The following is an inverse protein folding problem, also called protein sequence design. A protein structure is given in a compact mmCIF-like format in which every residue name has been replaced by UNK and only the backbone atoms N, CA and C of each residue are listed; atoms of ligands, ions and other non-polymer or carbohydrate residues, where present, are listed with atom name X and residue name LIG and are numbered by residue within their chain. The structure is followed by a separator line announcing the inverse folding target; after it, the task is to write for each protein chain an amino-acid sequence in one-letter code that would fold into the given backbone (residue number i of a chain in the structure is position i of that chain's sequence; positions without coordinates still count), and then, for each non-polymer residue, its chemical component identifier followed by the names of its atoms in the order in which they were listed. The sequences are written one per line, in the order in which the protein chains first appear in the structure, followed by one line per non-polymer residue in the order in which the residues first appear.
data_IF_083322502280
#
_entry.id   IF_083322502280
#
_cell.length_a   1.000
_cell.length_b   1.000
_cell.length_c   1.000
_cell.angle_alpha   90.00
_cell.angle_beta   90.00
_cell.angle_gamma   90.00
#
_symmetry.space_group_name_H-M   'P 1'
#
loop_
_entity.id
_entity.type
_entity.pdbx_description
1 polymer ?
#
# COMPACT_ATOMS: atom_id res chain seq x y z
N UNK A 1 7.46 3.85 -36.81
CA UNK A 1 9.33 4.86 -36.38
C UNK A 1 9.96 3.24 -36.25
N UNK A 2 10.99 3.36 -36.85
CA UNK A 2 12.46 2.19 -36.67
C UNK A 2 12.40 2.01 -34.99
N UNK A 3 12.47 0.72 -33.87
CA UNK A 3 13.49 -0.33 -35.04
C UNK A 3 14.90 -0.09 -34.19
N UNK A 4 14.64 0.13 -32.70
CA UNK A 4 16.05 -0.11 -31.69
C UNK A 4 15.70 -0.46 -30.59
N UNK A 5 16.14 -1.66 -30.33
CA UNK A 5 15.90 -3.05 -29.41
C UNK A 5 17.38 -2.84 -28.77
N UNK A 6 17.16 -1.11 -28.43
CA UNK A 6 18.66 -1.13 -27.80
C UNK A 6 17.84 -1.73 -25.83
N UNK A 7 19.14 -2.53 -25.60
CA UNK A 7 19.18 -2.73 -24.17
C UNK A 7 19.01 -1.83 -23.67
N UNK A 8 17.66 -1.85 -22.18
CA UNK A 8 17.51 -0.83 -21.53
C UNK A 8 18.47 -0.73 -20.54
N UNK A 9 19.15 0.62 -20.12
CA UNK A 9 20.18 0.49 -19.03
C UNK A 9 19.67 0.12 -17.55
N UNK A 10 20.84 -0.90 -16.77
CA UNK A 10 20.24 -1.10 -15.75
C UNK A 10 20.12 -0.50 -14.74
N UNK A 11 19.63 -0.09 -13.16
CA UNK A 11 19.49 0.83 -12.50
C UNK A 11 19.51 -0.33 -11.41
N UNK A 12 20.19 -0.10 -10.26
CA UNK A 12 19.96 -1.50 -9.44
C UNK A 12 19.54 -0.17 -7.61
N UNK A 13 17.93 -0.21 -7.14
CA UNK A 13 17.40 0.24 -6.91
C UNK A 13 17.61 -0.37 -4.80
N UNK A 14 18.17 0.78 -3.90
CA UNK A 14 18.22 0.03 -2.64
C UNK A 14 17.32 0.89 -1.81
N UNK A 15 16.33 0.46 -1.73
CA UNK A 15 15.40 0.76 -0.46
C UNK A 15 14.33 2.28 -1.63
N UNK A 16 13.51 2.98 -0.76
CA UNK A 16 12.86 4.25 -0.98
C UNK A 16 13.58 5.15 -1.04
N UNK A 17 15.14 5.61 -0.13
CA UNK A 17 15.68 6.59 -0.72
C UNK A 17 16.36 6.48 -1.29
N UNK A 18 17.08 5.23 -2.14
CA UNK A 18 17.80 5.24 -3.71
C UNK A 18 16.58 5.10 -4.46
N UNK A 19 15.29 4.76 -4.66
CA UNK A 19 14.90 5.15 -5.84
C UNK A 19 13.99 6.50 -5.88
N UNK A 20 13.77 7.57 -4.79
CA UNK A 20 13.70 8.85 -5.03
C UNK A 20 15.08 9.88 -5.52
N UNK A 21 16.43 9.64 -5.30
CA UNK A 21 17.42 9.42 -5.70
C UNK A 21 17.64 9.35 -6.94
N UNK A 22 17.23 8.15 -7.61
CA UNK A 22 17.26 7.75 -8.84
C UNK A 22 16.03 8.32 -9.64
N UNK A 23 15.18 8.16 -9.42
CA UNK A 23 14.05 8.72 -10.18
C UNK A 23 14.12 10.14 -10.69
N UNK A 24 14.72 10.92 -9.85
CA UNK A 24 15.18 12.20 -9.74
C UNK A 24 16.63 12.37 -10.87
N UNK A 25 17.29 11.63 -10.71
CA UNK A 25 18.68 12.05 -11.23
C UNK A 25 18.47 11.13 -12.42
N UNK A 26 17.74 10.50 -12.91
CA UNK A 26 18.22 9.38 -14.04
C UNK A 26 17.01 9.52 -15.06
N UNK A 27 16.63 10.36 -16.33
CA UNK A 27 15.86 10.54 -17.29
C UNK A 27 16.37 9.68 -18.70
N UNK A 28 14.54 9.09 -18.89
CA UNK A 28 14.57 7.98 -20.01
C UNK A 28 14.06 7.01 -19.96
N UNK A 29 14.19 6.15 -20.39
CA UNK A 29 13.78 4.32 -20.15
C UNK A 29 14.75 3.66 -19.62
N UNK A 30 14.58 2.97 -18.56
CA UNK A 30 15.70 2.44 -17.48
C UNK A 30 14.79 0.83 -17.33
N UNK A 31 15.73 0.10 -17.01
CA UNK A 31 15.26 -1.21 -16.27
C UNK A 31 15.70 -1.28 -14.45
N UNK A 32 14.46 -1.00 -14.15
CA UNK A 32 14.62 -0.94 -12.54
C UNK A 32 14.82 -2.28 -11.81
N UNK A 33 15.59 -3.16 -11.39
CA UNK A 33 16.67 -4.34 -10.36
C UNK A 33 16.43 -3.09 -9.15
N UNK A 34 15.45 -4.23 -8.35
CA UNK A 34 15.58 -4.16 -7.24
C UNK A 34 16.69 -4.59 -6.25
N UNK A 35 17.73 -3.96 -5.33
CA UNK A 35 18.74 -4.97 -4.69
C UNK A 35 18.26 -5.20 -3.51
N UNK A 36 17.62 -4.38 -2.69
CA UNK A 36 17.08 -4.38 -1.27
C UNK A 36 16.10 -2.93 -0.99
N UNK A 37 15.25 -4.23 -0.14
CA UNK A 37 13.98 -2.86 0.21
C UNK A 37 13.50 -3.40 1.37
N UNK A 38 13.04 -2.57 2.51
CA UNK A 38 12.33 -2.83 3.94
C UNK A 38 11.21 -3.00 3.79
N UNK A 39 11.03 -4.00 4.57
CA UNK A 39 9.37 -4.79 4.01
C UNK A 39 8.46 -3.17 4.27
N UNK A 40 8.48 -2.87 5.12
CA UNK A 40 7.55 -1.30 5.51
C UNK A 40 7.83 -0.39 3.92
N UNK A 41 8.97 -0.47 3.50
CA UNK A 41 8.95 0.43 2.07
C UNK A 41 8.69 0.23 1.01
N UNK A 42 8.40 -1.45 0.81
CA UNK A 42 7.82 -1.67 -0.19
C UNK A 42 7.11 -1.32 -1.02
N UNK A 43 5.86 -0.63 -0.55
CA UNK A 43 4.23 -0.13 -1.10
C UNK A 43 4.88 1.20 -1.86
N UNK A 44 5.61 1.85 -1.05
CA UNK A 44 6.04 3.35 -1.72
C UNK A 44 6.59 3.33 -2.69
N UNK A 45 8.13 2.32 -2.78
CA UNK A 45 9.00 1.81 -3.43
C UNK A 45 8.40 1.46 -4.89
N UNK A 46 7.38 1.01 -5.02
CA UNK A 46 5.98 0.09 -6.09
C UNK A 46 5.65 1.44 -6.59
N UNK A 47 4.69 2.09 -6.12
CA UNK A 47 4.08 3.32 -6.39
C UNK A 47 5.01 4.26 -6.89
N UNK A 48 6.21 4.95 -6.41
CA UNK A 48 7.03 5.63 -7.14
C UNK A 48 7.80 5.08 -8.36
N UNK A 49 7.68 3.45 -8.79
CA UNK A 49 8.36 3.14 -9.75
C UNK A 49 7.25 3.05 -10.56
N UNK A 50 6.14 2.94 -10.61
CA UNK A 50 4.81 2.73 -11.33
C UNK A 50 4.53 4.28 -11.96
N UNK A 51 5.26 5.47 -10.97
CA UNK A 51 5.26 7.06 -11.78
C UNK A 51 6.05 6.65 -12.35
N UNK A 52 7.49 6.34 -12.66
CA UNK A 52 8.14 6.29 -13.39
C UNK A 52 8.24 5.44 -14.97
N UNK A 53 7.40 4.44 -14.92
CA UNK A 53 7.22 3.50 -16.05
C UNK A 53 6.48 4.71 -16.42
N UNK A 54 5.06 5.07 -16.04
CA UNK A 54 4.47 6.35 -16.64
C UNK A 54 5.36 7.38 -17.12
N UNK A 55 6.07 8.01 -16.28
CA UNK A 55 6.79 9.18 -16.84
C UNK A 55 8.22 8.96 -17.84
N UNK A 56 8.84 8.21 -17.78
CA UNK A 56 10.47 7.89 -18.08
C UNK A 56 10.47 6.69 -18.93
N UNK A 57 9.20 5.99 -19.14
CA UNK A 57 9.07 4.61 -19.71
C UNK A 57 9.85 3.64 -19.26
N UNK A 58 10.51 3.72 -17.46
CA UNK A 58 10.76 2.47 -16.95
C UNK A 58 10.20 1.28 -17.33
N UNK A 59 10.89 0.25 -16.77
CA UNK A 59 10.65 -1.09 -16.33
C UNK A 59 10.90 -1.72 -15.16
N UNK A 60 10.15 -2.58 -14.72
CA UNK A 60 10.49 -2.88 -12.87
C UNK A 60 10.60 -4.27 -13.66
N UNK A 61 11.92 -4.70 -13.10
CA UNK A 61 12.65 -6.39 -12.97
C UNK A 61 11.48 -6.74 -11.95
N UNK A 62 11.12 -8.22 -12.63
CA UNK A 62 10.36 -8.86 -11.63
C UNK A 62 9.05 -8.17 -10.32
N UNK A 63 8.62 -7.31 -11.22
CA UNK A 63 7.34 -6.53 -10.45
C UNK A 63 6.37 -7.13 -9.94
N UNK A 64 6.16 -8.48 -10.08
CA UNK A 64 5.41 -9.39 -9.25
C UNK A 64 5.74 -9.61 -7.72
N UNK A 65 7.11 -9.72 -7.58
CA UNK A 65 7.97 -9.87 -6.26
C UNK A 65 8.05 -8.67 -5.52
N UNK A 66 7.75 -7.48 -6.24
CA UNK A 66 7.92 -6.09 -5.40
C UNK A 66 6.43 -5.73 -4.98
N UNK A 67 5.06 -6.78 -5.74
CA UNK A 67 3.55 -6.14 -5.49
C UNK A 67 3.82 -7.32 -4.16
N UNK A 68 4.17 -9.07 -4.10
CA UNK A 68 3.42 -9.76 -3.44
C UNK A 68 4.70 -9.06 -1.73
N UNK A 69 5.77 -8.23 -2.10
CA UNK A 69 6.06 -7.73 -0.97
C UNK A 69 5.44 -6.70 -0.32
N UNK A 70 4.81 -5.79 -1.17
CA UNK A 70 4.02 -4.75 -0.63
C UNK A 70 2.75 -5.08 -0.24
N UNK A 71 2.26 -6.55 -0.61
CA UNK A 71 0.67 -7.12 -0.17
C UNK A 71 0.96 -7.51 1.30
N UNK A 72 2.61 -7.83 1.39
CA UNK A 72 3.06 -8.79 2.61
C UNK A 72 2.76 -7.60 3.54
N UNK A 73 3.57 -6.07 2.95
CA UNK A 73 3.67 -5.25 4.53
C UNK A 73 2.24 -4.72 4.55
N UNK A 74 0.85 -5.10 3.98
CA UNK A 74 -0.44 -4.57 3.89
C UNK A 74 -0.98 -5.68 5.12
N UNK A 75 -0.92 -6.72 4.42
CA UNK A 75 -1.06 -7.88 5.60
C UNK A 75 -0.36 -7.96 7.19
N UNK A 76 0.96 -7.31 7.01
CA UNK A 76 1.34 -6.99 8.72
C UNK A 76 0.64 -5.74 9.26
N UNK A 77 0.19 -4.82 8.58
CA UNK A 77 -0.41 -3.46 8.60
C UNK A 77 -2.05 -3.60 9.16
N UNK A 78 -2.59 -4.81 8.87
CA UNK A 78 -4.48 -5.33 9.29
C UNK A 78 -3.58 -5.98 10.38
N UNK A 79 -2.93 -6.71 10.57
CA UNK A 79 -2.54 -7.67 12.02
C UNK A 79 -2.37 -6.70 13.21
N UNK A 80 -1.14 -5.64 12.86
CA UNK A 80 -0.88 -3.96 14.17
C UNK A 80 -1.88 -3.56 14.10
N UNK A 81 -2.53 -2.97 13.27
CA UNK A 81 -3.56 -1.84 13.24
C UNK A 81 -4.91 -2.31 13.60
N UNK A 82 -5.47 -3.70 13.64
CA UNK A 82 -6.78 -4.45 13.59
C UNK A 82 -6.80 -5.12 14.70
N UNK A 83 -5.86 -6.18 14.08
CA UNK A 83 -6.25 -7.57 15.28
C UNK A 83 -6.11 -7.50 15.80
N UNK A 84 -4.65 -7.07 16.55
CA UNK A 84 -3.85 -6.99 17.64
C UNK A 84 -4.79 -5.99 18.75
N UNK A 85 -5.13 -4.77 18.12
CA UNK A 85 -6.21 -3.96 18.87
C UNK A 85 -6.94 -4.48 19.60
N UNK A 86 -8.15 -5.37 18.66
CA UNK A 86 -9.07 -6.30 18.85
C UNK A 86 -8.81 -7.09 20.27
N UNK A 87 -7.40 -8.54 19.79
CA UNK A 87 -7.19 -9.07 20.46
C UNK A 87 -6.97 -8.70 22.08
N UNK A 88 -5.61 -7.05 21.94
CA UNK A 88 -5.74 -6.46 23.25
C UNK A 88 -6.78 -5.98 24.36
N UNK A 89 -7.87 -5.76 23.65
CA UNK A 89 -9.24 -5.32 24.30
C UNK A 89 -10.24 -6.55 24.92
N UNK A 90 -10.37 -7.64 24.12
CA UNK A 90 -10.81 -9.10 24.37
C UNK A 90 -10.00 -10.28 24.00
N UNK A 91 -9.24 -10.60 24.63
CA UNK A 91 -8.14 -11.97 24.36
C UNK A 91 -8.83 -13.14 24.26
N UNK A 92 -10.40 -13.17 24.25
CA UNK A 92 -11.30 -13.86 23.36
C UNK A 92 -11.82 -13.86 22.44
N UNK A 93 -11.61 -12.74 21.60
CA UNK A 93 -12.57 -12.31 20.95
C UNK A 93 -12.24 -13.39 18.95
N UNK A 94 -13.51 -14.24 19.17
CA UNK A 94 -13.44 -15.05 18.23
C UNK A 94 -13.37 -15.03 16.70
N UNK A 95 -13.55 -13.68 16.18
CA UNK A 95 -13.28 -13.38 14.75
C UNK A 95 -11.76 -12.64 14.92
N UNK A 96 -11.41 -11.89 15.65
CA UNK A 96 -10.02 -11.69 15.25
C UNK A 96 -8.95 -12.92 15.86
N UNK A 97 -9.08 -13.70 16.69
CA UNK A 97 -8.66 -14.86 16.47
C UNK A 97 -8.59 -15.94 15.60
N UNK A 98 -9.69 -16.10 14.14
CA UNK A 98 -9.57 -16.77 13.31
C UNK A 98 -9.34 -15.94 11.94
N UNK A 99 -9.06 -14.56 12.34
CA UNK A 99 -8.17 -13.63 11.21
C UNK A 99 -6.71 -13.77 11.52
N UNK A 100 -6.28 -13.65 12.62
CA UNK A 100 -5.11 -14.08 13.16
C UNK A 100 -4.48 -15.27 12.79
N UNK A 101 -5.40 -16.61 12.79
CA UNK A 101 -5.21 -17.68 12.11
C UNK A 101 -4.73 -17.78 10.63
N UNK A 102 -5.59 -17.12 10.00
CA UNK A 102 -5.68 -17.12 8.19
C UNK A 102 -4.59 -16.42 8.26
N UNK A 103 -4.06 -15.18 8.72
CA UNK A 103 -2.84 -14.05 8.20
C UNK A 103 -1.48 -15.28 8.73
N UNK A 104 -2.26 -15.37 9.42
CA UNK A 104 -0.59 -16.95 9.95
C UNK A 104 -0.23 -17.48 9.23
N UNK A 105 -0.85 -17.95 8.09
CA UNK A 105 -0.80 -18.61 7.20
C UNK A 105 -0.41 -17.94 5.76
N UNK A 106 -1.27 -16.70 5.37
CA UNK A 106 -1.14 -16.23 4.71
C UNK A 106 0.24 -15.39 4.24
N UNK A 107 0.79 -14.62 5.12
CA UNK A 107 2.16 -14.34 5.45
C UNK A 107 3.72 -15.09 5.09
N UNK A 108 2.99 -16.43 5.21
CA UNK A 108 3.95 -17.21 5.39
C UNK A 108 4.04 -17.89 4.09
N UNK A 109 2.88 -17.89 3.61
CA UNK A 109 2.72 -18.30 1.68
C UNK A 109 3.16 -16.59 1.05
N UNK A 110 2.83 -15.96 1.35
CA UNK A 110 3.36 -14.64 0.73
C UNK A 110 4.95 -14.49 0.71
N UNK A 111 5.16 -14.87 1.63
CA UNK A 111 6.77 -15.02 2.20
C UNK A 111 7.77 -16.02 1.22
N UNK A 112 6.82 -17.15 1.23
CA UNK A 112 7.72 -18.24 0.20
C UNK A 112 7.32 -17.78 -0.88
N UNK A 113 6.35 -17.20 -1.70
CA UNK A 113 5.99 -17.15 -3.43
C UNK A 113 7.02 -16.00 -3.98
N UNK A 114 7.69 -15.29 -3.46
CA UNK A 114 8.80 -13.96 -3.54
C UNK A 114 9.81 -14.82 -4.27
N UNK A 115 10.64 -15.75 -3.73
CA UNK A 115 11.81 -16.12 -3.54
C UNK A 115 11.70 -17.30 -2.76
N UNK A 116 10.90 -18.35 -2.98
CA UNK A 116 10.43 -19.59 -2.48
C UNK A 116 11.20 -19.97 -0.87
N UNK A 117 11.07 -21.10 -0.86
CA UNK A 117 10.85 -21.59 1.09
C UNK A 117 12.58 -21.38 1.78
N UNK A 118 13.22 -21.50 0.66
CA UNK A 118 14.73 -21.65 1.81
C UNK A 118 15.49 -20.06 1.35
N UNK A 119 14.45 -18.95 1.30
CA UNK A 119 15.32 -17.62 1.14
C UNK A 119 14.95 -17.14 2.25
N UNK A 120 16.07 -16.38 2.66
CA UNK A 120 16.25 -15.83 4.10
C UNK A 120 14.56 -14.62 4.63
N UNK A 121 14.05 -14.19 3.54
CA UNK A 121 12.71 -14.14 3.84
C UNK A 121 11.74 -15.05 4.37
N UNK A 122 11.48 -16.01 3.92
CA UNK A 122 10.81 -16.98 4.60
C UNK A 122 11.28 -17.90 6.01
N UNK A 123 12.52 -17.58 5.87
CA UNK A 123 13.10 -17.93 7.33
C UNK A 123 12.99 -17.43 8.43
N UNK A 124 12.62 -16.06 8.01
CA UNK A 124 11.95 -14.80 8.88
C UNK A 124 10.85 -14.98 9.45
N UNK A 125 9.89 -14.70 8.15
CA UNK A 125 8.41 -15.07 8.16
C UNK A 125 7.69 -16.17 9.12
N UNK A 126 8.18 -17.11 8.14
CA UNK A 126 7.83 -18.41 8.90
C UNK A 126 8.19 -18.29 10.36
N UNK A 127 8.50 -18.71 11.43
CA UNK A 127 8.50 -18.67 12.97
C UNK A 127 7.74 -17.82 13.27
N UNK A 128 7.04 -16.74 12.50
CA UNK A 128 6.27 -15.86 13.22
C UNK A 128 4.98 -16.43 12.80
N UNK A 129 4.46 -16.70 11.54
CA UNK A 129 3.03 -17.38 11.08
C UNK A 129 2.58 -18.34 11.79
N UNK A 130 3.82 -19.77 11.92
CA UNK A 130 3.43 -20.41 13.56
C UNK A 130 2.99 -20.33 14.06
N UNK A 131 3.87 -19.01 14.89
CA UNK A 131 3.40 -18.36 16.07
C UNK A 131 1.86 -17.55 16.01
N UNK A 132 1.43 -17.07 14.77
CA UNK A 132 -0.04 -16.70 14.92
C UNK A 132 -1.04 -17.54 15.18
N UNK A 133 -0.37 -18.40 14.13
CA UNK A 133 -1.54 -19.75 14.24
C UNK A 133 -1.36 -20.79 15.62
N UNK A 134 -0.43 -21.09 16.31
CA UNK A 134 -0.24 -21.32 17.71
C UNK A 134 -1.13 -20.54 18.54
N UNK A 135 -0.91 -19.07 18.37
CA UNK A 135 -1.47 -18.15 19.66
C UNK A 135 -3.57 -18.31 19.64
N UNK A 136 -3.71 -18.36 18.04
CA UNK A 136 -4.92 -18.28 17.48
C UNK A 136 -5.28 -19.77 17.93
N UNK A 137 -5.04 -20.37 18.00
CA UNK A 137 -5.40 -22.03 18.02
C UNK A 137 -5.43 -22.53 20.15
N UNK A 138 -4.74 -21.84 20.54
CA UNK A 138 -4.61 -21.21 21.95
C UNK A 138 -6.04 -21.07 22.46
N UNK A 139 -6.50 -19.69 21.39
CA UNK A 139 -7.25 -19.12 22.19
C UNK A 139 -8.58 -19.67 21.55
N UNK A 140 -9.10 -20.76 20.53
CA UNK A 140 -10.11 -21.27 19.84
C UNK A 140 -10.47 -22.56 21.05
N UNK A 141 -9.19 -22.95 21.41
CA UNK A 141 -9.82 -24.58 21.98
C UNK A 141 -9.93 -23.67 23.69
N UNK A 142 -9.65 -22.33 24.22
CA UNK A 142 -9.44 -22.63 25.59
C UNK A 142 -8.35 -23.00 26.29
N UNK A 143 -7.56 -23.37 25.81
CA UNK A 143 -6.03 -24.18 26.47
C UNK A 143 -5.72 -23.21 27.34
N UNK A 144 -5.86 -22.13 27.01
CA UNK A 144 -4.59 -21.09 28.04
C UNK A 144 -5.89 -20.18 28.62
N UNK A 145 -5.37 -19.31 29.78
CA UNK A 145 -6.10 -17.76 30.18
C UNK A 145 -6.23 -17.14 29.54
N UNK A 146 -6.60 -15.83 30.11
CA UNK A 146 -6.84 -14.52 29.71
C UNK A 146 -5.38 -13.50 29.72
N UNK A 147 -4.58 -14.01 30.69
CA UNK A 147 -3.61 -13.49 31.18
C UNK A 147 -2.44 -14.11 30.40
N UNK A 148 -2.32 -15.16 29.71
CA UNK A 148 -1.67 -16.10 28.61
C UNK A 148 -1.87 -15.09 27.54
N UNK A 149 -2.56 -15.24 27.31
CA UNK A 149 -3.27 -14.28 25.99
C UNK A 149 -2.80 -12.93 25.82
N UNK A 150 -3.72 -12.30 26.59
CA UNK A 150 -3.29 -11.01 26.92
C UNK A 150 -1.56 -10.31 26.46
N UNK A 151 -0.39 -11.27 27.19
CA UNK A 151 1.06 -11.51 27.45
C UNK A 151 1.36 -11.43 26.08
N UNK A 152 1.11 -13.00 25.44
CA UNK A 152 1.55 -13.18 24.03
C UNK A 152 1.01 -12.58 22.74
N UNK A 153 -0.41 -11.55 22.98
CA UNK A 153 -0.39 -10.71 22.10
C UNK A 153 0.05 -9.34 22.32
N UNK A 154 0.86 -9.28 23.32
CA UNK A 154 1.91 -8.43 22.80
C UNK A 154 3.74 -8.60 21.98
N UNK A 155 3.63 -10.31 22.78
CA UNK A 155 4.65 -10.62 21.79
C UNK A 155 4.54 -10.90 19.79
N UNK A 156 3.21 -11.18 19.85
CA UNK A 156 2.52 -11.08 18.75
C UNK A 156 2.85 -9.68 17.72
N UNK A 157 2.13 -9.05 18.55
CA UNK A 157 2.74 -7.10 18.10
C UNK A 157 4.46 -7.01 17.49
N UNK A 158 5.23 -7.41 18.94
CA UNK A 158 7.13 -7.00 18.43
C UNK A 158 6.92 -7.60 17.53
N UNK A 159 6.93 -9.36 17.10
CA UNK A 159 7.18 -9.74 16.17
C UNK A 159 7.06 -9.43 14.94
N UNK A 160 5.25 -9.12 14.58
CA UNK A 160 5.50 -8.43 13.30
C UNK A 160 5.96 -7.11 13.17
N UNK A 161 5.90 -6.51 13.96
CA UNK A 161 6.56 -5.66 13.97
C UNK A 161 7.83 -5.18 13.33
N UNK A 162 8.85 -6.40 13.85
CA UNK A 162 10.27 -6.70 13.26
C UNK A 162 10.12 -7.08 12.47
N UNK A 163 9.55 -7.63 11.33
CA UNK A 163 8.87 -8.41 10.13
C UNK A 163 8.70 -6.68 8.86
N UNK A 164 8.30 -5.80 9.43
CA UNK A 164 8.08 -5.07 8.57
C UNK A 164 9.24 -3.99 8.79
N UNK A 165 10.26 -3.99 9.57
CA UNK A 165 11.76 -3.75 9.73
C UNK A 165 12.58 -4.43 9.19
N UNK A 166 12.21 -5.59 8.42
CA UNK A 166 13.22 -6.45 7.88
C UNK A 166 13.37 -5.87 6.22
N UNK A 167 15.19 -6.02 6.10
CA UNK A 167 15.44 -5.38 4.89
C UNK A 167 15.60 -6.66 3.71
N UNK A 168 15.12 -6.77 3.02
CA UNK A 168 15.03 -7.94 1.73
C UNK A 168 15.78 -8.01 1.15
N UNK A 169 16.87 -8.51 0.86
CA UNK A 169 17.91 -8.79 -0.55
C UNK A 169 16.84 -9.54 -1.64
N UNK A 170 16.89 -9.05 -2.43
CA UNK A 170 16.43 -9.37 -3.83
C UNK A 170 18.05 -10.10 -4.57
N UNK A 171 18.04 -11.32 -5.16
CA UNK A 171 18.76 -11.71 -5.81
C UNK A 171 18.84 -11.62 -6.74
N UNK A 172 20.02 -11.00 -7.31
CA UNK A 172 20.91 -11.48 -8.53
C UNK A 172 20.71 -12.50 -9.34
N UNK A 173 19.97 -12.73 -9.85
CA UNK A 173 19.82 -13.98 -10.90
C UNK A 173 20.13 -13.61 -12.46
N UNK A 174 21.62 -14.84 -12.49
CA UNK A 174 21.65 -14.67 -13.98
C UNK A 174 20.64 -14.75 -14.79
N UNK A 175 20.50 -13.61 -16.16
CA UNK A 175 19.35 -13.09 -17.32
C UNK A 175 19.05 -14.90 -17.60
N UNK A 176 20.27 -15.63 -17.56
CA UNK A 176 19.89 -16.79 -18.64
C UNK A 176 18.99 -18.30 -17.43
N UNK A 177 19.67 -17.93 -16.27
CA UNK A 177 18.81 -18.39 -15.32
C UNK A 177 17.49 -18.35 -14.93
N UNK A 178 17.04 -16.54 -15.01
CA UNK A 178 15.70 -16.14 -15.24
C UNK A 178 15.11 -17.15 -16.12
N UNK A 179 15.14 -16.62 -17.44
CA UNK A 179 14.44 -17.37 -18.65
C UNK A 179 14.35 -19.19 -18.58
N UNK A 180 15.80 -19.79 -18.28
CA UNK A 180 14.82 -20.62 -18.03
C UNK A 180 14.33 -21.31 -17.11
N UNK A 181 14.11 -20.72 -16.35
CA UNK A 181 12.47 -20.30 -15.38
C UNK A 181 11.35 -19.95 -15.37
N UNK A 182 11.45 -18.67 -16.28
CA UNK A 182 10.61 -18.06 -16.83
C UNK A 182 9.50 -18.77 -17.81
N UNK A 183 9.95 -20.43 -18.55
CA UNK A 183 8.93 -20.96 -18.73
C UNK A 183 7.92 -21.77 -18.06
N UNK A 184 7.62 -21.86 -16.76
CA UNK A 184 6.93 -22.48 -15.97
C UNK A 184 6.16 -21.15 -14.91
N UNK A 185 6.50 -20.08 -15.37
CA UNK A 185 5.30 -19.30 -14.51
C UNK A 185 3.59 -18.80 -15.34
N UNK A 186 3.06 -19.93 -15.26
CA UNK A 186 1.15 -19.39 -15.73
C UNK A 186 1.11 -20.42 -14.70
N UNK A 187 1.39 -19.87 -13.00
CA UNK A 187 0.98 -19.70 -12.04
C UNK A 187 -0.15 -18.46 -11.59
N UNK A 188 -1.36 -18.71 -12.45
CA UNK A 188 -2.55 -18.04 -11.89
C UNK A 188 -2.44 -18.84 -10.57
N UNK A 189 -2.09 -18.90 -9.17
CA UNK A 189 -2.16 -19.13 -8.58
C UNK A 189 -2.91 -18.13 -7.02
N UNK A 190 -3.69 -17.40 -7.03
CA UNK A 190 -3.93 -16.43 -6.02
C UNK A 190 -4.67 -17.54 -5.11
N UNK A 191 -5.66 -18.87 -5.96
CA UNK A 191 -7.14 -19.63 -5.70
C UNK A 191 -6.69 -20.64 -5.09
N UNK A 192 -5.30 -21.11 -4.46
CA UNK A 192 -4.81 -22.66 -3.98
C UNK A 192 -5.37 -23.17 -2.33
N UNK A 193 -6.74 -22.97 -2.53
CA UNK A 193 -7.24 -24.38 -1.56
C UNK A 193 -7.29 -24.01 -0.08
N UNK A 194 -7.89 -22.73 1.01
CA UNK A 194 -8.45 -23.36 1.99
C UNK A 194 -9.01 -24.61 2.12
N UNK A 195 -9.04 -25.77 1.84
CA UNK A 195 -10.15 -26.79 3.01
C UNK A 195 -10.45 -26.22 4.03
N UNK A 196 -11.36 -25.48 4.35
CA UNK A 196 -11.65 -25.78 5.86
C UNK A 196 -12.74 -26.92 5.62
N UNK A 197 -12.28 -28.22 6.48
CA UNK A 197 -12.79 -28.68 7.62
C UNK A 197 -14.04 -28.78 7.82
N UNK A 198 -15.15 -28.80 6.87
CA UNK A 198 -16.35 -29.20 7.54
C UNK A 198 -17.82 -27.84 8.31
N UNK A 199 -18.32 -27.51 7.16
CA UNK A 199 -19.60 -27.00 7.39
C UNK A 199 -20.07 -27.02 5.78
N UNK A 200 -21.02 -27.73 5.49
CA UNK A 200 -21.33 -27.79 3.87
C UNK A 200 -22.57 -26.71 3.55
N UNK A 201 -22.31 -25.95 2.78
CA UNK A 201 -23.66 -25.78 1.86
C UNK A 201 -23.52 -25.43 0.73
N UNK A 202 -24.52 -25.99 -0.56
CA UNK A 202 -24.66 -25.92 -1.94
C UNK A 202 -24.75 -24.44 -1.98
N UNK A 203 -24.40 -23.37 -2.34
CA UNK A 203 -24.64 -22.58 -3.41
C UNK A 203 -24.77 -22.55 -4.94
N UNK A 204 -26.07 -23.29 -5.42
CA UNK A 204 -25.83 -23.61 -6.90
C UNK A 204 -26.00 -21.87 -7.39
N UNK A 205 -25.59 -21.67 -8.52
CA UNK A 205 -25.73 -20.13 -9.29
C UNK A 205 -26.98 -19.42 -8.98
N UNK A 206 -27.12 -18.45 -8.35
CA UNK A 206 -28.92 -17.92 -9.07
C UNK A 206 -28.26 -16.66 -9.45
N UNK A 207 -28.30 -15.84 -10.41
CA UNK A 207 -28.02 -14.46 -10.72
C UNK A 207 -28.93 -13.28 -10.19
N UNK A 208 -28.63 -13.46 -8.25
CA UNK A 208 -29.50 -12.39 -7.35
C UNK A 208 -28.74 -11.54 -7.21
N UNK A 209 -29.43 -10.53 -6.86
CA UNK A 209 -28.43 -9.14 -7.20
C UNK A 209 -27.74 -8.94 -5.89
N UNK A 210 -26.80 -8.61 -5.95
CA UNK A 210 -25.16 -8.90 -4.55
C UNK A 210 -25.91 -8.14 -3.36
N UNK A 211 -25.81 -8.73 -2.50
CA UNK A 211 -25.87 -8.08 -0.92
C UNK A 211 -25.30 -7.23 -0.84
N UNK A 212 -25.72 -5.93 -0.45
CA UNK A 212 -24.65 -4.88 -0.06
C UNK A 212 -24.32 -4.65 1.42
N UNK A 213 -23.15 -4.21 1.44
CA UNK A 213 -22.33 -4.03 2.77
C UNK A 213 -21.54 -2.96 2.92
N UNK A 214 -22.02 -1.71 4.43
CA UNK A 214 -21.58 -0.79 4.08
C UNK A 214 -19.37 -0.94 5.32
N UNK A 215 -18.93 -0.20 4.73
CA UNK A 215 -17.42 -0.67 5.79
C UNK A 215 -17.03 0.75 5.94
N UNK A 216 -16.83 0.67 7.47
CA UNK A 216 -16.35 2.13 8.26
C UNK A 216 -15.18 1.63 8.71
N UNK A 217 -13.83 1.94 7.73
CA UNK A 217 -12.36 1.79 8.43
C UNK A 217 -12.16 0.38 8.39
N UNK A 218 -10.62 0.43 8.82
CA UNK A 218 -9.96 -1.01 8.60
C UNK A 218 -10.57 -2.18 9.70
N UNK A 219 -11.16 -1.47 10.38
CA UNK A 219 -11.42 -2.25 12.09
C UNK A 219 -13.00 -3.04 11.72
N UNK A 220 -14.09 -1.93 10.63
CA UNK A 220 -15.17 -2.88 10.38
C UNK A 220 -15.03 -3.88 9.51
N UNK A 221 -13.85 -3.68 8.23
CA UNK A 221 -13.69 -4.20 7.27
C UNK A 221 -13.53 -5.65 7.70
N UNK A 222 -12.04 -5.86 8.74
CA UNK A 222 -11.95 -6.78 9.17
C UNK A 222 -13.21 -8.25 10.12
N UNK A 223 -13.86 -6.94 10.71
CA UNK A 223 -14.97 -7.82 11.09
C UNK A 223 -15.82 -8.28 10.38
N UNK A 224 -16.05 -7.59 8.85
CA UNK A 224 -17.09 -7.92 7.78
C UNK A 224 -16.80 -9.10 7.42
N UNK A 225 -15.41 -9.19 7.19
CA UNK A 225 -14.72 -10.41 6.06
C UNK A 225 -14.73 -11.92 6.95
N UNK A 226 -14.70 -11.80 8.19
CA UNK A 226 -14.75 -12.55 9.20
C UNK A 226 -16.63 -13.08 9.54
N UNK A 227 -17.13 -12.57 9.28
CA UNK A 227 -18.55 -12.59 9.87
C UNK A 227 -19.16 -12.94 8.30
N UNK A 228 -19.16 -12.43 6.98
CA UNK A 228 -19.72 -12.71 5.96
C UNK A 228 -19.10 -13.35 4.95
N UNK A 229 -20.24 -14.39 4.59
CA UNK A 229 -19.82 -15.34 3.90
C UNK A 229 -20.78 -15.23 2.42
N UNK A 230 -19.68 -15.38 1.34
CA UNK A 230 -20.46 -15.41 -0.20
C UNK A 230 -20.34 -14.07 -0.91
N UNK A 231 -20.72 -14.09 -1.70
CA UNK A 231 -20.54 -12.32 -3.01
C UNK A 231 -21.20 -11.76 -2.10
N UNK A 232 -20.55 -10.09 -2.24
CA UNK A 232 -21.19 -9.18 -1.87
C UNK A 232 -20.73 -7.51 -2.84
N UNK A 233 -21.47 -6.84 -2.36
CA UNK A 233 -21.16 -5.78 -3.24
C UNK A 233 -20.62 -5.11 -1.82
N UNK A 234 -19.61 -4.00 -1.87
CA UNK A 234 -19.22 -3.91 -1.00
C UNK A 234 -19.30 -1.81 -1.05
N UNK A 235 -19.66 -1.56 -0.41
CA UNK A 235 -19.83 0.11 -0.03
C UNK A 235 -18.78 0.75 0.58
N UNK A 236 -18.10 1.79 0.79
CA UNK A 236 -16.82 2.38 1.43
C UNK A 236 -17.47 3.17 1.89
N UNK A 237 -18.18 3.25 3.16
CA UNK A 237 -18.92 4.84 3.88
C UNK A 237 -17.37 5.65 4.64
N UNK A 238 -16.41 5.51 5.33
CA UNK A 238 -15.53 6.03 5.04
C UNK A 238 -14.06 5.44 5.79
N UNK A 239 -13.16 6.17 5.38
CA UNK A 239 -11.67 5.31 5.52
C UNK A 239 -10.77 6.50 6.18
N UNK A 240 -9.62 6.11 7.03
CA UNK A 240 -8.81 6.68 7.55
C UNK A 240 -7.14 6.76 6.27
N UNK A 241 -7.07 7.67 5.86
CA UNK A 241 -5.97 7.80 4.83
C UNK A 241 -4.67 6.68 5.02
N UNK A 242 -4.37 6.67 6.40
CA UNK A 242 -3.16 5.74 6.51
C UNK A 242 -3.99 3.95 6.24
N UNK A 243 -4.99 3.89 6.43
CA UNK A 243 -5.75 2.98 6.44
C UNK A 243 -6.02 2.16 5.29
N UNK A 244 -6.32 3.06 4.15
CA UNK A 244 -6.34 2.21 2.96
C UNK A 244 -6.05 1.51 1.89
N UNK A 245 -4.51 1.52 2.30
CA UNK A 245 -3.79 0.43 1.58
C UNK A 245 -4.23 -1.03 2.40
N UNK A 246 -4.29 -0.99 3.54
CA UNK A 246 -4.87 -2.06 4.21
C UNK A 246 -6.10 -2.43 3.91
N UNK A 247 -7.25 -1.40 3.98
CA UNK A 247 -8.57 -1.56 3.61
C UNK A 247 -8.60 -2.35 2.21
N UNK A 248 -8.21 -1.51 0.82
CA UNK A 248 -8.41 -1.85 -0.40
C UNK A 248 -7.30 -3.85 -0.26
N UNK A 249 -6.11 -4.16 0.47
CA UNK A 249 -5.48 -4.87 0.37
C UNK A 249 -6.71 -6.66 0.76
N UNK A 250 -6.73 -5.85 1.99
CA UNK A 250 -8.49 -7.05 2.38
C UNK A 250 -9.38 -7.06 1.53
N UNK A 251 -10.14 -5.93 1.20
CA UNK A 251 -11.12 -6.33 0.05
C UNK A 251 -11.10 -7.10 -1.02
N UNK A 252 -9.60 -6.52 -1.76
CA UNK A 252 -9.10 -7.60 -2.71
C UNK A 252 -9.36 -8.83 -2.66
N UNK A 253 -8.35 -9.49 -1.32
CA UNK A 253 -8.55 -10.76 -0.68
C UNK A 253 -9.88 -11.28 -1.36
N UNK A 254 -10.58 -10.88 -0.27
CA UNK A 254 -12.07 -11.46 0.44
C UNK A 254 -12.85 -11.38 -1.44
N UNK A 255 -12.47 -10.60 -2.41
CA UNK A 255 -13.09 -10.41 -4.16
C UNK A 255 -12.29 -11.83 -4.10
N UNK A 256 -11.28 -12.56 -4.13
CA UNK A 256 -10.52 -13.55 -4.45
C UNK A 256 -11.22 -14.65 -3.80
N UNK A 257 -11.41 -14.55 -2.43
CA UNK A 257 -11.75 -15.73 -1.72
C UNK A 257 -13.49 -15.90 -1.55
N UNK A 258 -14.02 -14.41 -1.43
CA UNK A 258 -15.58 -14.97 -1.26
C UNK A 258 -16.54 -13.67 -2.66
N UNK A 259 -16.13 -13.82 -3.71
CA UNK A 259 -16.39 -13.17 -4.81
C UNK A 259 -16.84 -11.40 -4.41
N UNK A 260 -16.35 -11.17 -3.62
CA UNK A 260 -16.67 -9.56 -3.19
C UNK A 260 -16.46 -8.52 -4.46
N UNK A 261 -17.55 -7.55 -4.49
CA UNK A 261 -16.86 -6.93 -5.18
C UNK A 261 -17.29 -5.26 -4.70
N UNK A 262 -15.92 -4.54 -4.94
CA UNK A 262 -16.02 -3.05 -4.51
C UNK A 262 -16.52 -1.77 -4.91
N UNK A 263 -17.14 -1.49 -4.53
CA UNK A 263 -18.14 -0.19 -5.44
C UNK A 263 -16.89 0.68 -5.56
N UNK A 264 -16.65 1.32 -6.77
CA UNK A 264 -15.50 2.55 -6.82
C UNK A 264 -14.47 1.80 -6.85
N UNK A 265 -14.46 0.87 -6.71
CA UNK A 265 -12.59 -0.07 -6.31
C UNK A 265 -11.28 1.56 -6.56
N UNK A 266 -11.28 2.00 -7.73
CA UNK A 266 -10.27 3.00 -8.54
C UNK A 266 -10.31 3.99 -7.33
N UNK A 267 -11.47 4.38 -6.47
CA UNK A 267 -11.31 5.43 -5.54
C UNK A 267 -10.53 5.08 -4.01
N UNK A 268 -10.82 3.95 -3.89
CA UNK A 268 -9.98 3.67 -2.78
C UNK A 268 -8.12 2.97 -2.86
N UNK A 269 -8.43 2.69 -4.37
CA UNK A 269 -7.16 2.78 -5.04
C UNK A 269 -6.28 3.94 -4.97
N UNK A 270 -6.78 4.96 -5.46
CA UNK A 270 -6.12 6.52 -5.78
C UNK A 270 -6.38 6.62 -3.99
N UNK A 271 -6.93 6.37 -3.12
CA UNK A 271 -6.40 6.75 -1.97
C UNK A 271 -5.60 5.99 -1.57
N UNK A 272 -5.10 4.74 -1.61
CA UNK A 272 -4.08 3.97 -1.01
C UNK A 272 -2.15 4.34 -1.65
N UNK A 273 -2.93 5.09 -3.15
CA UNK A 273 -2.05 5.84 -3.30
C UNK A 273 -1.18 6.80 -3.00
N UNK A 274 -2.30 7.70 -2.52
CA UNK A 274 -2.16 9.16 -1.84
C UNK A 274 -1.51 8.69 -0.44
N UNK A 275 -1.75 7.61 0.09
CA UNK A 275 -1.24 7.15 1.30
C UNK A 275 0.17 6.86 0.92
N UNK A 276 0.22 6.40 0.09
CA UNK A 276 1.51 5.56 0.00
C UNK A 276 2.98 7.12 -0.76
N UNK A 277 2.38 7.92 -1.30
CA UNK A 277 3.13 9.29 -2.01
C UNK A 277 3.31 10.30 -0.28
N UNK A 278 2.24 10.06 0.19
CA UNK A 278 2.55 11.12 1.71
C UNK A 278 3.58 10.38 2.77
N UNK A 279 3.86 8.58 2.62
CA UNK A 279 4.82 8.24 3.15
C UNK A 279 6.45 8.94 2.56
N UNK A 280 6.18 8.30 1.28
CA UNK A 280 7.66 9.13 0.37
C UNK A 280 8.04 10.59 1.19
N UNK A 281 7.43 11.61 1.50
CA UNK A 281 7.42 12.44 1.40
C UNK A 281 7.74 12.55 3.39
N UNK A 282 7.06 12.25 4.01
CA UNK A 282 7.58 11.47 5.17
C UNK A 282 8.60 11.31 5.61
N UNK A 283 8.51 10.36 5.02
CA UNK A 283 9.86 8.91 5.61
C UNK A 283 11.17 9.62 4.65
N UNK A 284 11.08 10.34 4.00
CA UNK A 284 12.67 10.08 3.07
C UNK A 284 12.81 11.76 2.97
N UNK A 285 11.83 12.33 2.00
CA UNK A 285 12.20 13.85 1.73
C UNK A 285 12.08 14.89 2.90
N UNK A 286 11.27 14.91 3.95
CA UNK A 286 11.53 15.28 4.85
C UNK A 286 12.90 15.29 5.68
N UNK A 287 12.91 14.05 6.21
CA UNK A 287 14.65 13.74 6.53
C UNK A 287 15.49 14.03 5.65
N UNK A 288 15.91 14.11 4.94
CA UNK A 288 16.54 14.68 3.69
C UNK A 288 16.61 16.31 3.54
N UNK A 289 15.60 16.82 3.66
CA UNK A 289 15.76 18.14 3.90
C UNK A 289 15.82 19.16 5.48
N UNK A 290 15.69 17.71 6.11
CA UNK A 290 15.90 18.74 8.03
C UNK A 290 17.48 18.17 7.54
N UNK A 291 18.22 16.92 7.02
CA UNK A 291 19.73 17.54 6.89
C UNK A 291 20.46 18.27 6.28
N UNK A 292 19.91 18.17 5.37
CA UNK A 292 20.30 19.15 4.09
C UNK A 292 19.29 20.13 3.76
N UNK A 293 19.20 21.69 4.40
CA UNK A 293 18.07 21.72 3.82
C UNK A 293 17.90 22.54 2.17
N UNK A 294 19.18 22.54 1.43
CA UNK A 294 18.98 23.13 -0.10
C UNK A 294 19.56 21.61 -0.56
N UNK A 295 19.06 20.85 -0.67
CA UNK A 295 18.97 19.07 -0.99
C UNK A 295 18.38 19.50 -2.50
N UNK A 296 19.03 19.70 -3.26
CA UNK A 296 18.67 20.39 -4.62
C UNK A 296 17.21 18.98 -5.21
N UNK A 297 17.83 17.89 -5.34
CA UNK A 297 16.61 16.44 -5.35
C UNK A 297 15.63 16.47 -4.29
N UNK A 298 15.67 16.45 -3.75
CA UNK A 298 14.72 16.47 -2.58
C UNK A 298 13.45 17.75 -2.52
N UNK A 299 14.25 18.57 -2.92
CA UNK A 299 13.55 19.89 -3.46
C UNK A 299 12.49 19.99 -4.13
N UNK A 300 13.17 19.36 -5.73
CA UNK A 300 12.50 19.03 -6.67
C UNK A 300 11.50 18.15 -6.70
N UNK A 301 11.46 16.55 -5.80
CA UNK A 301 10.46 16.37 -5.38
C UNK A 301 9.66 16.66 -4.30
N UNK A 302 10.31 17.29 -4.18
CA UNK A 302 9.26 18.20 -2.79
C UNK A 302 7.98 18.98 -3.64
N UNK A 303 8.28 19.44 -4.57
CA UNK A 303 7.54 20.29 -5.50
C UNK A 303 6.66 19.20 -6.75
N UNK A 304 7.08 18.20 -6.93
CA UNK A 304 6.57 17.09 -7.84
C UNK A 304 5.22 16.50 -6.78
N UNK A 305 5.90 16.07 -5.51
CA UNK A 305 4.87 14.67 -4.31
C UNK A 305 3.99 16.25 -4.73
N UNK A 306 4.43 17.93 -3.81
CA UNK A 306 2.87 18.76 -4.00
C UNK A 306 1.95 18.86 -5.40
N UNK A 307 2.18 18.54 -6.55
CA UNK A 307 1.75 18.96 -7.59
C UNK A 307 0.72 17.18 -7.08
N UNK A 308 1.57 16.89 -7.33
CA UNK A 308 0.62 15.13 -6.98
C UNK A 308 -0.27 14.76 -6.05
N UNK A 309 -0.02 14.91 -5.09
CA UNK A 309 -1.07 14.64 -4.10
C UNK A 309 -2.27 15.70 -4.22
N UNK A 310 -2.10 16.67 -4.91
CA UNK A 310 -3.47 17.60 -4.86
C UNK A 310 -3.95 16.86 -6.29
N UNK A 311 -3.87 16.48 -7.22
CA UNK A 311 -4.21 15.69 -8.22
C UNK A 311 -4.97 14.38 -8.01
N UNK A 312 -4.53 13.83 -7.23
CA UNK A 312 -4.38 12.20 -6.37
C UNK A 312 -5.71 12.32 -5.84
N UNK A 313 -5.91 14.19 -4.98
CA UNK A 313 -7.26 14.26 -4.25
C UNK A 313 -8.02 14.98 -4.79
N UNK A 314 -7.81 15.55 -6.26
CA UNK A 314 -9.04 16.15 -6.62
C UNK A 314 -9.51 14.55 -7.85
N UNK A 315 -8.77 13.56 -7.87
CA UNK A 315 -9.26 12.75 -8.85
C UNK A 315 -9.91 11.75 -8.34
N UNK A 316 -10.29 11.85 -6.68
CA UNK A 316 -10.81 10.91 -6.08
C UNK A 316 -12.50 11.00 -6.33
N UNK A 317 -12.48 12.37 -5.76
CA UNK A 317 -14.74 12.69 -5.54
C UNK A 317 -13.96 13.91 -6.46
N UNK A 318 -13.30 14.90 -7.27
CA UNK A 318 -13.35 16.00 -7.41
C UNK A 318 -12.99 17.38 -6.52
N UNK A 319 -12.45 18.11 -7.44
CA UNK A 319 -12.11 19.32 -6.83
C UNK A 319 -12.57 20.27 -5.42
N UNK A 320 -14.04 19.75 -5.38
CA UNK A 320 -15.17 20.62 -4.45
C UNK A 320 -15.15 19.77 -2.93
N UNK A 321 -14.77 18.39 -2.79
CA UNK A 321 -14.68 17.20 -2.09
C UNK A 321 -13.81 17.93 -0.71
N UNK A 322 -14.46 17.37 0.36
CA UNK A 322 -13.53 17.66 1.86
C UNK A 322 -12.63 17.22 1.70
N UNK A 323 -12.04 16.02 0.81
CA UNK A 323 -10.57 15.87 0.80
C UNK A 323 -9.81 16.58 0.26
N UNK A 324 -9.96 17.04 -0.91
CA UNK A 324 -9.42 17.82 -1.96
C UNK A 324 -9.11 19.36 -1.31
N UNK A 325 -9.96 19.44 -0.35
CA UNK A 325 -10.11 20.98 0.35
C UNK A 325 -8.90 21.00 1.32
N UNK A 326 -8.70 19.86 2.12
CA UNK A 326 -7.63 19.28 3.31
C UNK A 326 -6.51 19.19 2.93
N UNK A 327 -5.89 18.74 1.33
CA UNK A 327 -5.19 18.47 0.92
C UNK A 327 -4.36 19.47 -0.04
N UNK A 328 -5.10 20.26 -0.77
CA UNK A 328 -4.96 21.72 -1.58
C UNK A 328 -3.80 22.58 -0.57
N UNK A 329 -4.28 22.91 0.47
CA UNK A 329 -3.15 23.86 1.31
C UNK A 329 -1.41 23.06 1.29
N UNK A 330 -1.88 21.55 1.88
CA UNK A 330 -1.00 21.17 1.81
C UNK A 330 0.14 21.25 0.48
N UNK A 331 -0.15 20.88 -0.46
CA UNK A 331 0.33 20.45 -1.56
C UNK A 331 1.00 21.90 -2.09
N UNK A 332 0.35 22.89 -1.82
CA UNK A 332 0.58 24.36 -2.24
C UNK A 332 1.99 24.79 -1.26
N UNK A 333 1.88 24.09 -0.23
CA UNK A 333 2.99 24.33 1.05
C UNK A 333 4.31 23.39 0.51
N UNK A 334 3.72 22.80 -0.14
CA UNK A 334 4.80 22.03 -0.28
C UNK A 334 6.29 22.44 -1.99
N UNK A 335 5.09 22.66 -2.82
CA UNK A 335 5.56 23.71 -3.91
C UNK A 335 6.04 25.53 -3.45
N UNK A 336 5.55 25.66 -2.30
CA UNK A 336 6.29 27.14 -1.92
C UNK A 336 7.59 26.57 -1.29
N UNK A 337 7.26 25.95 -0.29
CA UNK A 337 8.68 25.62 0.53
C UNK A 337 9.89 25.07 -0.59
N UNK A 338 9.79 24.49 -1.66
CA UNK A 338 10.54 24.32 -2.84
C UNK A 338 10.87 25.28 -3.79
N UNK A 339 9.76 26.20 -3.86
CA UNK A 339 10.42 27.05 -4.55
C UNK A 339 11.41 28.23 -3.91
N UNK A 340 11.02 28.13 -2.63
CA UNK A 340 12.02 29.04 -1.60
C UNK A 340 13.61 28.81 -1.23
N UNK A 341 14.19 27.33 -1.38
CA UNK A 341 14.68 26.27 -1.51
C UNK A 341 15.64 26.44 -2.86
N UNK A 342 14.64 26.77 -3.94
CA UNK A 342 15.36 26.39 -5.36
C UNK A 342 15.69 27.98 -5.56
N UNK A 343 15.26 29.23 -5.06
CA UNK A 343 16.10 30.66 -5.85
C UNK A 343 16.34 31.25 -4.66
N UNK A 344 16.46 30.20 -3.41
CA UNK A 344 17.62 31.08 -1.96
C UNK A 344 16.91 32.05 -1.60
N UNK A 345 15.74 32.17 -1.16
CA UNK A 345 14.96 33.84 -1.31
C UNK A 345 14.55 33.49 0.54
N UNK A 346 15.08 32.71 1.02
CA UNK A 346 14.98 32.37 2.32
C UNK A 346 16.29 31.20 3.29
N UNK A 347 16.76 31.41 4.29
CA UNK A 347 17.61 30.88 4.91
C UNK A 347 17.45 29.50 5.21
N UNK A 348 18.65 28.43 5.51
CA UNK A 348 18.35 27.24 6.25
C UNK A 348 17.76 27.22 7.28
N UNK A 349 17.63 28.09 8.49
CA UNK A 349 16.77 28.37 9.73
C UNK A 349 15.58 27.88 9.08
N UNK A 350 14.80 29.33 8.42
CA UNK A 350 14.04 29.30 8.02
C UNK A 350 13.29 28.24 7.08
N UNK A 351 14.37 27.27 5.87
CA UNK A 351 13.95 26.17 5.86
C UNK A 351 13.65 24.89 6.73
N UNK A 352 14.45 24.89 7.36
CA UNK A 352 14.98 23.79 8.63
C UNK A 352 13.22 23.75 9.16
N UNK A 353 13.04 25.18 9.63
CA UNK A 353 11.64 25.38 10.80
C UNK A 353 10.55 24.82 9.69
N UNK A 354 10.24 25.62 8.80
CA UNK A 354 9.14 25.34 7.59
C UNK A 354 9.19 23.56 7.26
N UNK A 355 10.12 23.06 7.20
CA UNK A 355 10.20 21.42 7.08
C UNK A 355 9.52 20.66 7.95
N UNK A 356 9.46 20.83 9.51
CA UNK A 356 9.01 20.34 10.43
C UNK A 356 6.94 20.75 10.12
N UNK A 357 7.35 22.02 9.82
CA UNK A 357 5.72 21.78 10.02
C UNK A 357 5.26 21.43 8.53
N UNK A 358 6.01 21.29 7.41
CA UNK A 358 5.87 20.41 6.44
C UNK A 358 5.44 18.61 7.22
N UNK A 359 6.24 18.18 7.86
CA UNK A 359 6.27 16.95 8.45
C UNK A 359 4.85 16.76 9.44
N UNK A 360 4.26 17.48 10.23
CA UNK A 360 3.35 17.64 11.07
C UNK A 360 1.98 17.92 10.03
N UNK A 361 1.93 18.53 8.64
CA UNK A 361 0.23 18.79 7.78
C UNK A 361 0.73 17.85 7.28
N UNK A 362 1.60 17.04 6.55
CA UNK A 362 1.34 15.84 6.01
C UNK A 362 1.61 14.54 6.49
N UNK A 363 2.10 14.78 8.30
CA UNK A 363 0.68 13.45 9.06
C UNK A 363 -0.31 13.57 9.41
N UNK A 364 -1.08 14.83 9.45
CA UNK A 364 -2.20 14.94 9.92
C UNK A 364 -3.41 14.41 8.43
N UNK A 365 -2.69 14.95 7.56
CA UNK A 365 -3.06 14.22 6.67
C UNK A 365 -3.69 12.62 6.04
N UNK A 366 -2.56 11.95 6.72
CA UNK A 366 -2.51 10.10 6.86
C UNK A 366 -3.47 9.77 8.07
N UNK A 367 -3.71 10.85 8.76
CA UNK A 367 -4.63 10.68 9.91
C UNK A 367 -6.36 11.02 9.74
N UNK A 368 -6.39 11.58 8.34
CA UNK A 368 -7.79 11.98 8.28
C UNK A 368 -8.58 11.13 7.62
N UNK A 369 -9.77 11.02 7.77
CA UNK A 369 -10.67 10.35 8.11
C UNK A 369 -11.73 10.97 6.17
N UNK A 370 -11.38 10.06 5.61
CA UNK A 370 -12.35 10.65 4.65
C UNK A 370 -13.47 9.96 4.51
N UNK A 371 -14.81 10.64 4.26
CA UNK A 371 -16.18 10.19 4.17
C UNK A 371 -16.52 9.71 2.21
N UNK A 372 -16.91 8.74 2.24
CA UNK A 372 -17.23 8.35 0.78
C UNK A 372 -18.48 8.42 0.54
N UNK A 373 -18.99 9.77 -0.61
CA UNK A 373 -20.86 10.41 -0.92
C UNK A 373 -21.51 8.96 -1.25
N UNK A 374 -22.75 8.80 -0.69
CA UNK A 374 -23.56 7.96 -1.16
C UNK A 374 -23.82 8.46 -2.32
N UNK A 375 -23.72 8.14 -3.58
CA UNK A 375 -24.08 8.47 -4.63
C UNK A 375 -25.01 7.14 -5.28
N UNK A 376 -26.22 8.08 -5.61
CA UNK A 376 -27.39 7.08 -6.38
C UNK A 376 -26.70 6.20 -7.77
N UNK A 377 -26.71 5.18 -7.61
CA UNK A 377 -26.44 4.21 -8.44
C UNK A 377 -26.43 4.67 -9.96
N UNK A 378 -27.48 5.15 -10.14
CA UNK A 378 -28.20 5.63 -11.33
C UNK A 378 -27.60 7.00 -12.13
N UNK A 379 -26.97 8.03 -10.73
CA UNK A 379 -26.04 9.19 -11.11
C UNK A 379 -24.56 8.30 -11.15
N UNK A 380 -24.45 7.31 -10.89
CA UNK A 380 -23.16 6.96 -11.40
C UNK A 380 -22.28 6.31 -12.33
N UNK A 381 -23.48 5.59 -12.76
CA UNK A 381 -23.49 5.05 -14.44
C UNK A 381 -23.31 6.09 -15.02
N UNK A 382 -23.83 7.53 -15.20
CA UNK A 382 -24.06 8.07 -16.21
C UNK A 382 -22.61 9.13 -16.07
N UNK A 383 -21.93 9.19 -15.00
CA UNK A 383 -20.49 9.92 -14.91
C UNK A 383 -20.02 9.22 -15.48
N UNK A 384 -19.58 7.89 -15.46
CA UNK A 384 -19.05 6.62 -15.65
C UNK A 384 -18.75 6.37 -17.04
N UNK A 385 -19.26 7.24 -17.79
CA UNK A 385 -18.98 6.61 -19.18
C UNK A 385 -18.29 7.99 -20.14
N UNK A 386 -17.58 8.83 -19.13
CA UNK A 386 -16.46 9.63 -19.20
C UNK A 386 -15.07 9.53 -18.86
N UNK A 387 -15.17 8.53 -18.15
CA UNK A 387 -13.97 8.65 -17.54
C UNK A 387 -12.85 7.31 -18.11
N UNK A 388 -12.70 7.21 -18.99
CA UNK A 388 -11.73 6.75 -20.29
C UNK A 388 -10.42 7.93 -20.59
N UNK A 389 -10.32 8.70 -19.85
CA UNK A 389 -9.23 9.74 -19.92
C UNK A 389 -7.83 8.72 -18.55
N UNK A 390 -6.69 8.52 -19.76
CA UNK A 390 -5.80 8.04 -18.99
C UNK A 390 -4.95 9.86 -19.29
N UNK A 391 -5.03 10.19 -17.65
CA UNK A 391 -4.59 11.03 -17.27
C UNK A 391 -2.99 11.10 -17.09
N UNK A 392 -2.53 11.12 -18.44
CA UNK A 392 -1.06 11.46 -18.36
C UNK A 392 -0.65 13.15 -17.78
N UNK A 393 0.28 13.21 -16.80
CA UNK A 393 0.55 14.42 -15.89
C UNK A 393 0.90 15.34 -17.17
N UNK A 394 -0.31 16.28 -17.59
CA UNK A 394 -0.44 17.46 -18.59
C UNK A 394 0.65 18.41 -17.42
N UNK A 395 1.57 18.51 -17.27
CA UNK A 395 3.25 19.18 -17.04
C UNK A 395 2.75 20.53 -17.75
N UNK A 396 1.93 21.33 -17.71
CA UNK A 396 1.60 22.40 -17.82
C UNK A 396 2.18 22.92 -16.79
N UNK A 397 3.55 24.26 -17.21
CA UNK A 397 3.91 25.30 -16.31
C UNK A 397 3.11 26.28 -16.31
N UNK A 398 2.38 26.12 -14.84
CA UNK A 398 1.69 27.53 -14.45
C UNK A 398 2.98 28.38 -13.98
N UNK A 399 3.24 29.15 -14.98
CA UNK A 399 3.44 30.36 -14.80
C UNK A 399 1.87 31.40 -14.67
N UNK A 400 1.89 31.21 -13.28
CA UNK A 400 0.54 32.47 -12.31
C UNK A 400 1.32 32.73 -11.26
N UNK A 401 1.83 34.35 -11.44
CA UNK A 401 1.72 35.60 -10.85
C UNK A 401 1.52 35.27 -9.37
N UNK A 402 2.28 35.70 -9.09
CA UNK A 402 2.12 36.62 -7.60
C UNK A 402 3.54 37.63 -6.86
#
# INVERSE_FOLDING_TARGET
MAGGGGELQWIVIHGVRDAVLRAAAIIGPRLAVIGDVRVSDAPAVLTLLEKEVVRQDWEIERRHRLDRLARLDHELAIILEAIVPMLMHTPFHIVAGRELQRYGWSIQHLAASIFGPVHALHAAVGPVGRFLRRHARHQHHGTRDAAWLAGNILEVRDRVSALRSLVVMFPEEDPAAAAAAAGDDDHDDDGAEFVEDDAGSDVEGGGGELQWIVIHGLHDAVLRAAAIVGPRLVIIGDVRVSDAPAVLALLDKEGVRQGWEIERRHRLARLAKLDHELAIVLEVIVPMLMHTPFHIVAGRELQRYGSSIQHLAASIFGPVHALHAAVRPVGRFLRRHARHQHHGTRDAAWLAGNILEVRDRVSALRSLVVMFPEEDPAAAAAAAGDDDHDDGPEFAEDDDEE
#
